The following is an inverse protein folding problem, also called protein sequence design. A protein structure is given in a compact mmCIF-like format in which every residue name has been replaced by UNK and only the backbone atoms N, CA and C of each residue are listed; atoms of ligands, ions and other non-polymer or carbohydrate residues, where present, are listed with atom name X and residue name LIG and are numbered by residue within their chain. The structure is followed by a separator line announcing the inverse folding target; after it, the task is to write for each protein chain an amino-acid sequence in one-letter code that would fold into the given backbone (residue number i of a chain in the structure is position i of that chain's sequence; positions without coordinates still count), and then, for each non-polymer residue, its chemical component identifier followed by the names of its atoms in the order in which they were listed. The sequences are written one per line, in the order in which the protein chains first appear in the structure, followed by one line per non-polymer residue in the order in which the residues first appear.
data_IF_247588169893
#
_entry.id   IF_247588169893
#
_cell.length_a   1.000
_cell.length_b   1.000
_cell.length_c   1.000
_cell.angle_alpha   90.00
_cell.angle_beta   90.00
_cell.angle_gamma   90.00
#
_symmetry.space_group_name_H-M   'P 1'
#
loop_
_entity.id
_entity.type
_entity.pdbx_description
1 polymer ?
#
# COMPACT_ATOMS: atom_id res chain seq x y z
N UNK A 1 -16.07 10.79 -9.54
CA UNK A 1 -15.93 9.27 -9.30
C UNK A 1 -14.52 9.30 -8.68
N UNK A 2 -14.54 9.05 -7.52
CA UNK A 2 -12.65 9.32 -6.72
C UNK A 2 -12.24 8.21 -7.13
N UNK A 3 -11.40 7.80 -8.24
CA UNK A 3 -10.38 6.86 -8.58
C UNK A 3 -9.05 7.25 -7.72
N UNK A 4 -8.33 6.70 -7.15
CA UNK A 4 -7.58 7.23 -5.38
C UNK A 4 -5.84 7.29 -6.15
N UNK A 5 -5.66 7.51 -7.67
CA UNK A 5 -4.47 7.81 -8.15
C UNK A 5 -4.35 9.26 -7.88
N UNK A 6 -5.31 10.13 -7.46
CA UNK A 6 -4.82 11.91 -7.45
C UNK A 6 -4.10 11.67 -5.93
N UNK A 7 -4.62 11.00 -5.21
CA UNK A 7 -3.96 10.84 -3.48
C UNK A 7 -2.98 10.04 -3.51
N UNK A 8 -2.55 8.93 -4.16
CA UNK A 8 -1.20 8.16 -4.12
C UNK A 8 -0.58 9.57 -4.89
N UNK A 9 -0.67 10.06 -6.09
CA UNK A 9 0.15 11.23 -6.44
C UNK A 9 0.81 12.39 -5.71
N UNK A 10 -0.69 12.90 -5.11
CA UNK A 10 -0.38 13.72 -3.69
C UNK A 10 1.07 13.13 -2.66
N UNK A 11 1.12 11.87 -2.05
CA UNK A 11 1.49 11.23 -1.05
C UNK A 11 3.24 11.58 -1.83
N UNK A 12 3.36 10.91 -3.19
CA UNK A 12 4.38 10.89 -3.80
C UNK A 12 5.15 12.00 -3.91
N UNK A 13 4.49 13.50 -4.45
CA UNK A 13 4.82 14.57 -4.66
C UNK A 13 5.45 15.35 -3.44
N UNK A 14 4.28 15.07 -2.45
CA UNK A 14 4.70 15.37 -0.81
C UNK A 14 5.87 14.72 -0.22
N UNK A 15 6.46 13.49 -0.44
CA UNK A 15 7.48 12.94 0.12
C UNK A 15 8.43 12.93 -0.45
N UNK A 16 8.73 13.39 -2.31
CA UNK A 16 9.77 13.75 -2.50
C UNK A 16 10.12 15.17 -2.61
N UNK A 17 8.97 15.76 -1.81
CA UNK A 17 9.73 17.52 -1.77
C UNK A 17 10.04 17.71 -0.36
N UNK A 18 9.95 16.94 0.69
CA UNK A 18 9.82 16.45 2.41
C UNK A 18 11.32 16.01 1.94
N UNK A 19 11.59 14.95 1.39
CA UNK A 19 12.42 14.33 1.50
C UNK A 19 13.37 13.80 -0.03
N UNK A 20 13.91 14.68 -0.68
CA UNK A 20 14.64 14.21 -1.83
C UNK A 20 15.47 13.17 -2.02
N UNK A 21 15.86 12.40 -2.87
CA UNK A 21 16.27 11.64 -3.44
C UNK A 21 16.28 10.48 -2.92
N UNK A 22 15.34 10.67 -1.21
CA UNK A 22 14.74 8.97 -0.59
C UNK A 22 13.69 8.24 -1.26
N UNK A 23 13.82 6.98 -0.31
CA UNK A 23 13.09 5.87 -0.78
C UNK A 23 12.27 5.96 0.56
N UNK A 24 11.02 4.85 0.51
CA UNK A 24 10.79 4.43 1.54
C UNK A 24 9.75 3.08 1.11
N UNK A 25 9.83 2.19 1.99
CA UNK A 25 9.33 1.47 2.47
C UNK A 25 7.58 1.53 2.22
N UNK A 26 7.00 0.83 1.52
CA UNK A 26 5.61 1.17 1.07
C UNK A 26 4.56 -0.40 1.99
N UNK A 27 3.91 -0.23 2.59
CA UNK A 27 2.58 -0.83 2.97
C UNK A 27 1.33 -0.53 2.29
N UNK A 28 0.90 -0.90 1.25
CA UNK A 28 -0.34 -0.95 0.71
C UNK A 28 -1.16 -2.08 0.41
N UNK A 29 -2.34 -1.55 0.74
CA UNK A 29 -3.94 -2.14 0.25
C UNK A 29 -5.25 -1.43 -0.51
N UNK A 30 -5.94 -1.59 -1.26
CA UNK A 30 -6.88 -0.69 -2.05
C UNK A 30 -8.26 -1.33 -1.59
N UNK A 31 -9.47 -0.77 -1.97
CA UNK A 31 -10.57 -1.74 -2.72
C UNK A 31 -10.41 -1.90 -3.69
N UNK A 32 -11.50 -3.22 -4.43
CA UNK A 32 -11.43 -3.66 -5.64
C UNK A 32 -11.77 -2.51 -6.83
N UNK A 33 -12.60 -1.79 -6.41
CA UNK A 33 -13.06 -0.35 -7.21
C UNK A 33 -11.88 0.64 -8.17
N UNK A 34 -10.47 0.47 -7.34
CA UNK A 34 -9.54 1.32 -7.82
C UNK A 34 -8.73 1.15 -8.64
N UNK A 35 -8.07 1.86 -9.56
CA UNK A 35 -7.29 1.85 -10.45
C UNK A 35 -5.47 1.41 -9.93
N UNK A 36 -5.43 -0.20 -9.46
CA UNK A 36 -4.32 -0.44 -8.92
C UNK A 36 -3.07 0.00 -9.59
N UNK A 37 -3.13 -0.47 -10.89
CA UNK A 37 -1.95 -0.39 -11.86
C UNK A 37 -1.49 1.04 -11.86
N UNK A 38 -2.24 2.03 -12.10
CA UNK A 38 -1.95 3.34 -11.46
C UNK A 38 -1.67 4.12 -10.88
N UNK A 39 -2.18 3.62 -9.76
CA UNK A 39 -1.14 3.88 -8.19
C UNK A 39 0.00 3.08 -8.15
N UNK A 40 0.76 1.51 -8.47
CA UNK A 40 1.73 1.24 -8.69
C UNK A 40 2.79 1.89 -9.39
N UNK A 41 2.15 2.18 -10.19
CA UNK A 41 3.06 3.48 -11.07
C UNK A 41 3.68 4.42 -10.61
N UNK A 42 2.86 5.23 -10.22
CA UNK A 42 2.90 6.59 -9.00
C UNK A 42 3.95 6.06 -7.75
N UNK A 43 4.01 4.75 -7.47
CA UNK A 43 4.51 4.97 -6.37
C UNK A 43 6.33 4.01 -6.79
N UNK A 44 6.73 3.80 -7.89
CA UNK A 44 7.80 3.26 -8.39
C UNK A 44 8.68 4.75 -8.04
N UNK A 45 8.86 5.80 -8.28
CA UNK A 45 9.61 6.50 -7.70
C UNK A 45 10.54 6.89 -6.34
N UNK A 46 9.99 6.74 -5.17
CA UNK A 46 9.81 6.52 -3.90
C UNK A 46 9.54 5.28 -3.00
N UNK A 47 9.28 4.00 -3.91
CA UNK A 47 9.57 3.04 -3.05
C UNK A 47 10.90 2.03 -3.22
N UNK A 48 11.24 1.40 -1.92
CA UNK A 48 12.16 1.24 -2.08
C UNK A 48 12.05 -0.52 -1.61
N UNK A 49 11.02 -0.98 -0.72
CA UNK A 49 10.58 -2.28 -0.85
C UNK A 49 8.59 -1.75 -0.74
N UNK A 50 7.96 -2.86 -1.41
CA UNK A 50 6.82 -2.80 -1.01
C UNK A 50 6.06 -4.34 -0.77
N UNK A 51 5.06 -3.78 0.56
CA UNK A 51 4.45 -4.59 1.48
C UNK A 51 2.86 -4.74 0.92
N UNK A 52 2.00 -5.39 0.70
CA UNK A 52 1.11 -5.46 0.29
C UNK A 52 -0.07 -6.59 0.71
N UNK A 53 -1.18 -6.32 1.76
CA UNK A 53 -2.24 -6.68 2.20
C UNK A 53 -3.47 -6.94 2.11
N UNK A 54 -4.21 -7.18 2.80
CA UNK A 54 -5.78 -7.47 2.84
C UNK A 54 -6.38 -7.34 4.24
N UNK A 55 -7.56 -6.11 4.64
CA UNK A 55 -7.97 -6.12 5.60
C UNK A 55 -9.65 -6.55 5.24
N UNK A 56 -9.45 -7.72 5.63
CA UNK A 56 -10.76 -8.58 5.82
C UNK A 56 -11.27 -8.59 6.72
N UNK A 57 -12.50 -7.62 7.44
CA UNK A 57 -13.05 -8.11 8.96
C UNK A 57 -14.40 -8.70 8.04
N UNK A 58 -14.96 -9.44 8.69
CA UNK A 58 -15.90 -11.02 8.72
C UNK A 58 -17.41 -10.03 8.99
N UNK A 59 -17.11 -9.29 9.99
CA UNK A 59 -18.26 -8.51 10.23
C UNK A 59 -18.56 -7.29 9.58
N UNK A 60 -17.84 -6.60 9.05
CA UNK A 60 -17.92 -5.77 8.31
C UNK A 60 -17.92 -5.85 6.41
N UNK A 61 -18.92 -5.60 5.85
CA UNK A 61 -19.14 -5.77 4.09
C UNK A 61 -18.42 -5.05 3.54
N UNK A 62 -18.55 -3.99 4.12
CA UNK A 62 -17.46 -2.80 2.96
C UNK A 62 -16.32 -3.06 3.04
N UNK A 63 -15.18 -3.85 4.41
CA UNK A 63 -13.93 -4.50 3.97
C UNK A 63 -13.93 -5.66 3.16
N UNK A 64 -14.93 -6.09 2.91
CA UNK A 64 -15.06 -7.70 2.31
C UNK A 64 -14.75 -6.93 0.89
N UNK A 65 -14.68 -5.76 0.09
CA UNK A 65 -14.29 -4.95 -0.91
C UNK A 65 -13.29 -4.77 -1.07
N UNK A 66 -11.87 -5.29 -0.21
CA UNK A 66 -10.75 -4.96 -0.81
C UNK A 66 -10.45 -6.09 -2.03
N UNK A 67 -9.36 -5.41 -2.45
CA UNK A 67 -9.06 -6.17 -3.78
C UNK A 67 -7.98 -7.36 -3.50
N UNK A 68 -8.53 -8.19 -4.73
CA UNK A 68 -7.89 -9.47 -4.86
C UNK A 68 -6.14 -9.76 -4.37
N UNK A 69 -5.73 -11.01 -3.86
CA UNK A 69 -4.39 -10.96 -3.58
C UNK A 69 -3.53 -11.03 -5.20
N UNK A 70 -4.16 -11.77 -6.25
CA UNK A 70 -3.53 -11.78 -7.06
C UNK A 70 -3.36 -10.62 -8.10
N UNK A 71 -4.81 -9.72 -8.18
CA UNK A 71 -4.87 -8.73 -8.58
C UNK A 71 -3.98 -7.70 -8.24
N UNK A 72 -3.47 -7.78 -7.14
CA UNK A 72 -2.31 -6.53 -6.10
C UNK A 72 -1.22 -7.03 -6.75
N UNK A 73 -0.83 -8.08 -6.26
CA UNK A 73 0.46 -8.81 -7.00
C UNK A 73 1.00 -8.66 -8.72
N UNK A 74 0.20 -8.68 -9.18
CA UNK A 74 0.00 -8.95 -10.38
C UNK A 74 0.46 -7.28 -11.19
N UNK A 75 -0.53 -6.18 -10.86
CA UNK A 75 -0.12 -4.91 -11.03
C UNK A 75 1.08 -4.35 -10.39
N UNK A 76 1.34 -4.64 -9.34
CA UNK A 76 2.89 -4.56 -8.80
C UNK A 76 4.19 -5.10 -9.72
N UNK A 77 3.74 -6.12 -10.11
CA UNK A 77 4.84 -7.26 -10.79
C UNK A 77 4.90 -6.45 -12.14
N UNK A 78 3.43 -5.85 -12.96
CA UNK A 78 3.91 -5.63 -14.37
C UNK A 78 4.40 -4.44 -14.77
N UNK A 79 4.52 -3.29 -13.24
CA UNK A 79 5.57 -2.03 -13.14
C UNK A 79 6.80 -2.24 -13.49
N UNK A 80 7.21 -3.43 -12.69
CA UNK A 80 8.48 -4.09 -11.76
C UNK A 80 9.11 -3.94 -11.23
N UNK A 81 7.90 -3.69 -9.77
CA UNK A 81 8.17 -4.05 -8.31
C UNK A 81 7.96 -5.54 -8.19
N UNK A 82 8.25 -5.94 -6.91
CA UNK A 82 8.97 -7.15 -6.60
C UNK A 82 8.15 -6.97 -4.53
N UNK A 83 6.45 -7.10 -4.61
CA UNK A 83 5.86 -7.48 -3.87
C UNK A 83 6.37 -8.04 -2.88
N UNK A 84 6.39 -8.04 -1.25
CA UNK A 84 6.07 -9.03 -0.22
C UNK A 84 4.62 -9.40 -0.37
N UNK A 85 3.76 -10.34 0.25
CA UNK A 85 2.65 -10.74 0.14
C UNK A 85 2.51 -10.59 1.84
N UNK A 86 1.57 -9.98 2.59
CA UNK A 86 0.51 -10.83 4.33
C UNK A 86 -0.38 -10.48 4.27
N UNK A 87 -0.67 -11.78 4.79
CA UNK A 87 -2.59 -12.15 4.74
C UNK A 87 -2.99 -11.13 6.00
N UNK A 88 -2.26 -10.75 6.39
CA UNK A 88 -2.58 -10.26 7.87
C UNK A 88 -2.10 -8.42 7.93
N UNK A 89 -2.80 -7.42 7.88
CA UNK A 89 -2.16 -5.75 8.09
C UNK A 89 -0.99 -6.11 9.27
N UNK A 90 -1.35 -6.15 10.54
CA UNK A 90 -0.66 -6.28 11.59
C UNK A 90 0.83 -6.84 11.42
N UNK A 91 0.83 -8.44 10.95
CA UNK A 91 2.05 -9.33 10.50
C UNK A 91 3.24 -8.35 9.63
N UNK A 92 2.03 -7.69 8.08
CA UNK A 92 2.86 -6.73 7.08
C UNK A 92 3.84 -5.70 8.37
N UNK A 93 2.78 -5.02 8.92
CA UNK A 93 3.23 -3.52 9.32
C UNK A 93 4.50 -3.86 10.00
N UNK A 94 4.85 -5.28 11.05
CA UNK A 94 5.49 -5.34 12.12
C UNK A 94 6.94 -6.07 11.60
N UNK A 95 6.74 -6.74 9.88
CA UNK A 95 7.77 -6.99 9.14
C UNK A 95 8.15 -6.19 8.56
N UNK A 96 7.89 -5.28 8.08
CA UNK A 96 8.08 -3.79 7.51
C UNK A 96 9.21 -2.80 9.55
N UNK A 97 8.55 -3.00 9.85
CA UNK A 97 9.46 -2.47 10.85
C UNK A 97 10.66 -3.03 11.65
N UNK A 98 10.42 -4.32 11.33
CA UNK A 98 11.90 -5.40 11.60
C UNK A 98 12.65 -5.36 10.09
N UNK A 99 12.23 -4.44 9.51
CA UNK A 99 13.32 -4.21 8.39
C UNK A 99 14.27 -2.94 8.70
N UNK A 100 13.66 -1.88 9.87
CA UNK A 100 13.98 -0.52 10.31
C UNK A 100 14.15 0.44 9.50
N UNK A 101 13.21 0.91 8.17
CA UNK A 101 13.09 1.61 7.12
C UNK A 101 13.20 2.88 7.78
N UNK A 102 13.78 3.66 7.24
CA UNK A 102 14.09 5.21 7.13
C UNK A 102 12.92 5.82 6.98
N UNK A 103 12.05 5.51 6.16
CA UNK A 103 10.88 5.92 5.98
C UNK A 103 10.12 4.68 5.76
N UNK A 104 8.37 5.11 6.49
CA UNK A 104 7.34 3.83 6.39
C UNK A 104 6.21 4.81 5.33
N UNK A 105 5.78 4.49 4.38
CA UNK A 105 4.53 5.21 4.01
C UNK A 105 3.69 4.17 4.04
N UNK A 106 2.46 4.21 4.70
CA UNK A 106 0.81 3.31 4.81
C UNK A 106 -0.08 4.37 4.15
N UNK A 107 -0.19 3.59 2.96
CA UNK A 107 -1.40 3.89 2.57
C UNK A 107 -2.31 3.08 1.49
N UNK A 108 -3.09 3.34 0.43
CA UNK A 108 -3.83 2.64 -0.45
C UNK A 108 -5.18 2.92 -0.03
N UNK A 109 -5.72 2.76 1.71
CA UNK A 109 -6.70 2.45 2.30
C UNK A 109 -7.00 3.05 3.88
N UNK A 110 -7.84 3.84 4.19
CA UNK A 110 -7.93 4.00 5.58
C UNK A 110 -8.34 2.90 6.54
N UNK A 111 -9.13 1.83 5.75
CA UNK A 111 -9.51 0.74 6.58
C UNK A 111 -7.68 0.31 6.74
N UNK A 112 -6.89 -0.14 6.18
CA UNK A 112 -5.78 -0.49 6.63
C UNK A 112 -5.06 -0.09 7.23
N UNK A 113 -4.72 1.40 8.04
CA UNK A 113 -4.63 2.20 9.06
C UNK A 113 -5.09 2.24 9.97
N UNK A 114 -6.70 1.58 9.94
CA UNK A 114 -7.16 2.09 10.70
C UNK A 114 -6.87 -0.31 11.72
N UNK A 115 -6.72 -0.75 10.76
CA UNK A 115 -6.23 -2.38 11.03
C UNK A 115 -5.01 -2.53 11.06
N UNK A 116 -3.91 -1.95 11.42
CA UNK A 116 -2.79 -1.34 12.04
C UNK A 116 -2.80 -0.77 13.46
N UNK A 117 -3.59 0.13 13.06
CA UNK A 117 -3.60 1.08 15.11
C UNK A 117 -4.65 0.42 16.05
N UNK A 118 -5.41 -1.04 15.96
CA UNK A 118 -6.36 -1.01 16.73
C UNK A 118 -6.00 -2.23 17.72
N UNK A 119 -4.19 -2.19 17.68
CA UNK A 119 -3.36 -2.89 18.56
C UNK A 119 -3.28 -2.58 19.81
#
# INVERSE_FOLDING_TARGET
MAHNPEKIGSVVGTFQELYPGKKADVLFSCKWTKNVEVMARLLIPIAEHIYLTQFINKDNPDTNRVMRKEDLLSAFEKVGLMPQWFDNPQDAYRNVLKGEPEYLIVTGSFHLLRAIHQS
#
